data_IF_806796984157
#
_entry.id   IF_806796984157
#
_cell.length_a   1.000
_cell.length_b   1.000
_cell.length_c   1.000
_cell.angle_alpha   90.00
_cell.angle_beta   90.00
_cell.angle_gamma   90.00
#
_symmetry.space_group_name_H-M   'P 1'
#
loop_
_entity.id
_entity.type
_entity.pdbx_description
1 polymer ?
#
# COMPACT_ATOMS: atom_id res chain seq x y z
N UNK A 1 17.70 -4.69 -1.15
CA UNK A 1 17.49 -5.29 0.06
C UNK A 1 16.58 -3.68 0.83
N UNK A 2 15.64 -4.26 1.67
CA UNK A 2 14.69 -3.56 2.27
C UNK A 2 13.78 -4.34 3.26
N UNK A 3 12.57 -4.20 3.82
CA UNK A 3 11.34 -4.45 4.20
C UNK A 3 10.74 -6.27 4.02
N UNK A 4 11.20 -6.34 2.82
CA UNK A 4 10.74 -7.69 2.18
C UNK A 4 11.92 -8.83 2.26
N UNK A 5 13.18 -7.91 2.61
CA UNK A 5 14.15 -9.20 2.81
C UNK A 5 14.20 -9.28 4.05
N UNK A 6 13.99 -8.06 4.88
CA UNK A 6 14.17 -8.80 6.77
C UNK A 6 12.81 -9.15 7.19
N UNK A 7 11.55 -9.34 6.10
CA UNK A 7 10.45 -10.42 6.14
C UNK A 7 10.98 -11.59 5.96
N UNK A 8 11.64 -11.89 5.07
CA UNK A 8 12.21 -13.26 4.49
C UNK A 8 13.10 -13.93 6.37
N UNK A 9 13.61 -13.10 6.35
CA UNK A 9 14.98 -13.50 7.55
C UNK A 9 13.65 -13.51 8.88
N UNK A 10 12.16 -13.50 8.99
CA UNK A 10 11.30 -13.62 10.00
C UNK A 10 10.77 -14.69 9.73
N UNK A 11 10.98 -15.56 8.79
CA UNK A 11 10.14 -16.68 7.94
C UNK A 11 9.19 -16.18 7.16
N UNK A 12 8.84 -15.05 6.81
CA UNK A 12 8.20 -14.81 5.54
C UNK A 12 9.05 -15.04 4.57
N UNK A 13 9.13 -16.32 3.89
CA UNK A 13 9.99 -16.71 2.79
C UNK A 13 9.37 -16.02 1.30
N UNK A 14 8.11 -15.97 1.22
CA UNK A 14 7.41 -15.45 -0.38
C UNK A 14 7.43 -13.80 -0.13
N UNK A 15 8.36 -13.24 0.76
CA UNK A 15 8.01 -11.65 0.55
C UNK A 15 8.62 -11.22 -0.67
N UNK A 16 8.77 -10.11 -1.12
CA UNK A 16 9.29 -9.55 -2.25
C UNK A 16 8.48 -7.55 -2.63
N UNK A 17 9.12 -6.70 -3.15
CA UNK A 17 8.90 -5.95 -3.65
C UNK A 17 7.85 -5.46 -5.02
N UNK A 18 7.07 -4.96 -5.46
CA UNK A 18 7.02 -4.70 -6.46
C UNK A 18 6.60 -3.05 -7.06
N UNK A 19 7.50 -2.73 -7.92
CA UNK A 19 7.56 -1.57 -8.02
C UNK A 19 7.01 -1.08 -9.73
N UNK A 20 5.56 -0.61 -9.58
CA UNK A 20 4.40 -0.45 -10.83
C UNK A 20 4.62 0.77 -11.27
N UNK A 21 5.86 1.75 -10.57
CA UNK A 21 5.66 3.39 -10.75
C UNK A 21 5.91 3.39 -12.59
N UNK A 22 5.86 2.38 -13.58
CA UNK A 22 6.39 3.02 -14.79
C UNK A 22 5.40 2.40 -15.94
N UNK A 23 4.57 1.36 -14.83
CA UNK A 23 3.04 0.44 -15.48
C UNK A 23 1.96 1.66 -15.65
N UNK A 24 1.18 1.75 -16.82
CA UNK A 24 -0.19 2.57 -16.28
C UNK A 24 -0.85 1.95 -15.32
N UNK A 25 -2.27 2.87 -15.34
CA UNK A 25 -2.70 2.82 -13.92
C UNK A 25 -3.54 2.13 -14.14
N UNK A 26 -4.25 1.10 -15.31
CA UNK A 26 -4.79 0.17 -15.03
C UNK A 26 -4.36 -1.31 -14.63
N UNK A 27 -3.45 -1.49 -15.56
CA UNK A 27 -2.21 -3.01 -15.20
C UNK A 27 -1.73 -2.51 -13.66
N UNK A 28 -1.20 -1.51 -12.80
CA UNK A 28 -1.28 -1.64 -11.90
C UNK A 28 -2.11 -1.98 -10.62
N UNK A 29 -3.46 -1.59 -11.21
CA UNK A 29 -3.99 -1.94 -10.27
C UNK A 29 -4.69 -3.01 -10.51
N UNK A 30 -4.74 -4.15 -11.26
CA UNK A 30 -4.55 -5.22 -11.38
C UNK A 30 -3.72 -6.33 -10.80
N UNK A 31 -2.61 -5.55 -10.79
CA UNK A 31 -1.53 -6.66 -10.47
C UNK A 31 -2.08 -5.94 -8.41
N UNK A 32 -2.03 -4.91 -8.23
CA UNK A 32 -2.44 -4.60 -6.90
C UNK A 32 -3.89 -5.28 -5.87
N UNK A 33 -4.36 -6.00 -6.94
CA UNK A 33 -5.96 -6.25 -6.67
C UNK A 33 -5.44 -7.79 -6.52
N UNK A 34 -4.89 -8.81 -7.30
CA UNK A 34 -4.43 -9.79 -7.38
C UNK A 34 -3.44 -9.99 -6.06
N UNK A 35 -2.63 -9.20 -5.54
CA UNK A 35 -1.92 -9.11 -4.38
C UNK A 35 -2.77 -8.69 -3.21
N UNK A 36 -4.03 -8.34 -2.94
CA UNK A 36 -5.07 -8.24 -2.05
C UNK A 36 -5.79 -9.50 -2.00
N UNK A 37 -6.30 -9.76 -3.38
CA UNK A 37 -6.61 -11.55 -3.36
C UNK A 37 -6.16 -12.18 -1.81
N UNK A 38 -5.13 -12.44 -2.10
CA UNK A 38 -4.31 -13.36 -0.87
C UNK A 38 -3.80 -12.43 0.12
N UNK A 39 -4.24 -11.40 0.35
CA UNK A 39 -4.63 -10.58 2.14
C UNK A 39 -3.59 -9.13 2.01
N UNK A 40 -3.28 -8.55 3.07
CA UNK A 40 -3.13 -6.89 3.13
C UNK A 40 -1.65 -6.96 2.74
N UNK A 41 -1.36 -5.63 1.97
CA UNK A 41 0.13 -5.56 1.31
C UNK A 41 0.23 -3.64 2.30
N UNK A 42 2.02 -3.90 2.01
CA UNK A 42 1.80 -2.55 2.15
C UNK A 42 2.35 -1.92 1.17
N UNK A 43 1.58 -0.77 1.31
CA UNK A 43 1.61 0.09 -0.32
C UNK A 43 2.28 1.26 -0.01
N UNK A 44 3.58 2.17 -0.74
CA UNK A 44 3.80 3.56 -0.59
C UNK A 44 2.71 4.43 -1.24
N UNK A 45 2.34 5.33 -0.36
CA UNK A 45 1.60 6.82 -0.76
C UNK A 45 2.32 7.33 -0.31
N UNK A 46 1.54 9.05 -1.21
CA UNK A 46 1.88 10.48 -0.98
C UNK A 46 1.89 10.32 0.67
N UNK A 47 2.41 11.06 1.39
CA UNK A 47 2.13 11.79 2.57
C UNK A 47 0.91 12.67 2.87
N UNK A 48 0.01 12.21 3.82
CA UNK A 48 -1.20 12.85 3.68
C UNK A 48 -2.16 12.33 3.33
N UNK A 49 -1.62 10.96 1.79
CA UNK A 49 -2.38 11.20 0.49
C UNK A 49 -2.99 12.51 -0.36
N UNK A 50 -1.79 13.06 -0.13
CA UNK A 50 -1.46 14.47 -1.34
C UNK A 50 -0.48 13.88 -2.03
N UNK A 51 -0.60 14.10 -2.88
CA UNK A 51 0.51 14.26 -4.37
C UNK A 51 1.74 15.17 -4.40
N UNK A 52 1.19 16.13 -3.84
CA UNK A 52 1.72 17.81 -3.65
C UNK A 52 2.99 17.45 -2.70
N UNK A 53 2.67 16.22 -1.58
CA UNK A 53 3.79 16.36 -0.27
C UNK A 53 4.41 14.84 -1.41
N UNK A 54 5.72 15.11 -1.46
CA UNK A 54 6.12 14.78 -2.53
C UNK A 54 7.25 13.47 -1.66
N UNK A 55 7.25 13.45 0.06
CA UNK A 55 7.70 12.77 0.81
C UNK A 55 6.50 11.33 0.40
N UNK A 56 7.54 10.49 1.26
CA UNK A 56 6.85 8.83 0.83
C UNK A 56 6.44 8.35 2.55
N UNK A 57 5.27 7.54 2.04
CA UNK A 57 4.60 7.15 3.78
C UNK A 57 4.33 5.86 3.45
N UNK A 58 4.63 4.91 4.04
CA UNK A 58 3.80 3.35 4.35
C UNK A 58 2.75 3.53 4.74
N UNK A 59 1.95 2.33 4.64
CA UNK A 59 0.74 2.40 4.95
C UNK A 59 0.04 0.94 4.37
N UNK A 60 -0.50 -0.12 5.51
CA UNK A 60 -0.96 -1.01 5.08
C UNK A 60 -2.51 -0.90 4.43
N UNK A 61 -2.88 -1.40 3.18
CA UNK A 61 -3.59 -1.88 2.44
C UNK A 61 -4.07 -3.28 2.78
N UNK A 62 -5.87 -2.57 3.33
CA UNK A 62 -5.99 -4.06 3.68
C UNK A 62 -7.20 -4.25 2.20
N UNK A 63 -7.78 -3.42 1.91
CA UNK A 63 -8.71 -3.40 1.20
C UNK A 63 -9.13 -2.63 -0.06
N UNK A 64 -9.49 -2.76 -1.39
CA UNK A 64 -9.56 -1.40 -2.28
C UNK A 64 -10.90 -2.20 -2.93
N UNK A 65 -11.79 -1.26 -3.04
CA UNK A 65 -12.92 -1.92 -3.89
C UNK A 65 -13.07 -0.39 -4.68
N UNK A 66 -14.62 -0.48 -5.38
CA UNK A 66 -14.79 0.86 -6.72
C UNK A 66 -14.84 2.07 -5.79
N UNK A 67 -15.23 1.99 -4.09
CA UNK A 67 -15.50 3.31 -3.64
C UNK A 67 -14.87 3.35 -2.62
N UNK A 68 -13.77 2.57 -2.16
CA UNK A 68 -13.33 2.84 -0.38
C UNK A 68 -11.86 2.04 -0.72
N UNK A 69 -10.90 2.61 -0.42
CA UNK A 69 -9.84 1.58 -0.07
C UNK A 69 -9.75 2.03 1.68
N UNK A 70 -9.49 0.96 2.73
CA UNK A 70 -9.35 0.34 4.22
C UNK A 70 -7.60 0.32 4.33
N UNK A 71 -7.40 0.95 4.59
CA UNK A 71 -5.85 0.94 5.01
C UNK A 71 -5.42 1.00 7.24
N UNK A 72 -4.07 0.80 7.13
CA UNK A 72 -4.08 1.20 8.50
C UNK A 72 -2.61 1.82 8.20
N UNK A 73 -3.19 3.29 8.91
CA UNK A 73 -1.96 3.69 8.53
C UNK A 73 -1.47 4.22 10.35
N UNK A 74 0.24 3.92 10.45
CA UNK A 74 0.95 4.22 11.38
C UNK A 74 1.52 5.29 11.97
N UNK A 75 1.32 6.64 11.06
CA UNK A 75 1.26 8.19 11.64
C UNK A 75 0.20 8.49 12.43
N UNK A 76 -1.03 7.33 12.65
CA UNK A 76 -2.39 8.11 13.44
C UNK A 76 -1.55 8.60 15.21
N UNK A 77 -1.71 9.86 15.09
CA UNK A 77 -1.58 10.26 16.31
C UNK A 77 -2.45 9.01 17.79
N UNK A 78 -3.47 8.80 17.68
CA UNK A 78 -4.11 8.21 17.90
C UNK A 78 -4.53 7.18 17.59
N UNK A 79 -4.44 5.51 18.77
CA UNK A 79 -5.07 4.23 18.29
C UNK A 79 -6.28 4.25 17.02
N UNK A 80 -7.26 4.85 17.74
CA UNK A 80 -8.37 4.17 16.66
C UNK A 80 -8.52 4.76 15.55
N UNK A 81 -7.25 6.41 15.54
CA UNK A 81 -7.32 6.78 13.96
C UNK A 81 -5.96 5.94 13.04
N UNK A 82 -5.62 5.13 13.67
CA UNK A 82 -5.13 3.96 12.64
C UNK A 82 -5.16 3.11 11.50
N UNK A 83 -6.85 2.60 12.06
CA UNK A 83 -7.67 2.31 10.96
C UNK A 83 -8.60 3.27 10.27
N UNK A 84 -8.52 3.75 8.65
CA UNK A 84 -8.81 4.52 8.13
C UNK A 84 -9.71 4.02 7.09
N UNK A 85 -10.67 4.53 6.48
CA UNK A 85 -11.49 3.92 4.89
C UNK A 85 -11.28 5.62 4.41
N UNK A 86 -10.84 5.57 3.46
CA UNK A 86 -11.00 6.54 2.23
C UNK A 86 -11.46 6.13 1.34
N UNK A 87 -11.39 7.34 0.37
CA UNK A 87 -12.47 6.99 -1.17
C UNK A 87 -11.30 6.53 -1.95
N UNK A 88 -11.95 5.60 -2.90
CA UNK A 88 -11.08 4.91 -3.72
C UNK A 88 -9.76 5.42 -4.83
N UNK A 89 -10.58 6.59 -5.34
CA UNK A 89 -10.06 7.51 -5.85
C UNK A 89 -8.99 8.87 -5.62
N UNK A 90 -9.10 8.93 -3.99
CA UNK A 90 -8.13 9.54 -3.10
C UNK A 90 -6.65 8.50 -2.68
N UNK A 91 -7.07 7.21 -2.73
CA UNK A 91 -6.21 6.15 -2.63
C UNK A 91 -5.23 6.45 -3.76
N UNK A 92 -5.65 5.75 -4.82
CA UNK A 92 -5.06 5.57 -6.42
C UNK A 92 -4.76 7.07 -6.81
N UNK A 93 -5.23 7.91 -6.11
CA UNK A 93 -4.16 9.54 -7.20
C UNK A 93 -2.82 9.43 -6.11
N UNK A 94 -3.04 9.09 -4.68
CA UNK A 94 -1.99 9.34 -3.99
C UNK A 94 -1.14 7.93 -3.76
N UNK A 95 -1.44 6.62 -4.74
CA UNK A 95 -0.27 5.45 -4.27
C UNK A 95 0.79 6.04 -5.40
N UNK A 96 1.82 5.72 -4.99
CA UNK A 96 3.11 5.54 -5.65
C UNK A 96 2.97 4.52 -6.50
N UNK A 97 2.74 3.86 -6.97
CA UNK A 97 2.60 2.35 -7.53
C UNK A 97 3.35 0.99 -7.04
N UNK A 98 3.66 1.45 -5.79
CA UNK A 98 4.61 0.75 -5.14
C UNK A 98 4.37 -0.32 -4.06
N UNK A 99 4.17 -1.14 -3.94
CA UNK A 99 3.89 -2.34 -2.91
C UNK A 99 5.22 -3.21 -2.30
N UNK A 100 5.13 -3.65 -1.06
CA UNK A 100 5.71 -4.76 -0.56
C UNK A 100 4.47 -5.81 -0.11
N UNK A 101 5.01 -7.00 -0.81
CA UNK A 101 4.33 -8.24 -0.06
C UNK A 101 5.06 -8.74 1.00
N UNK A 102 4.58 -8.84 2.16
CA UNK A 102 4.66 -9.89 3.20
C UNK A 102 3.85 -11.32 3.19
N UNK A 103 4.75 -12.34 3.43
CA UNK A 103 3.72 -13.68 3.46
C UNK A 103 4.91 -14.71 3.89
#
# INVERSE_FOLDING_TARGET
AGLAELARHFGFTNSYNLDLAKEDIETALGKLRAELEEGPVLVSVFTNYEPEHKEGHIVVLLSLTDNQAEVLDPAAKNHNDIHQIIPADKFITSWKKRLIVVR
#
